data_IF_613110725460
#
_entry.id   IF_613110725460
#
_cell.length_a   1.000
_cell.length_b   1.000
_cell.length_c   1.000
_cell.angle_alpha   90.00
_cell.angle_beta   90.00
_cell.angle_gamma   90.00
#
_symmetry.space_group_name_H-M   'P 1'
#
loop_
_entity.id
_entity.type
_entity.pdbx_description
1 polymer ?
#
# COMPACT_ATOMS: atom_id res chain seq x y z
N UNK A 1 3.42 -29.67 -11.31
CA UNK A 1 3.47 -28.63 -11.97
C UNK A 1 4.45 -27.26 -11.70
N UNK A 2 5.26 -26.94 -12.48
CA UNK A 2 6.60 -26.37 -11.75
C UNK A 2 5.86 -24.52 -11.95
N UNK A 3 5.96 -23.95 -11.02
CA UNK A 3 5.52 -22.80 -10.77
C UNK A 3 6.19 -21.15 -11.13
N UNK A 4 5.64 -20.70 -11.79
CA UNK A 4 6.59 -19.43 -11.85
C UNK A 4 6.14 -18.05 -11.14
N UNK A 5 6.63 -17.73 -10.14
CA UNK A 5 6.61 -16.01 -9.83
C UNK A 5 6.31 -14.80 -10.38
N UNK A 6 5.86 -14.19 -11.07
CA UNK A 6 6.39 -13.13 -10.99
C UNK A 6 5.57 -11.79 -10.08
N UNK A 7 6.32 -11.40 -9.30
CA UNK A 7 5.90 -10.15 -8.48
C UNK A 7 4.86 -11.13 -7.55
N UNK A 8 3.78 -10.47 -7.04
CA UNK A 8 2.43 -11.36 -6.48
C UNK A 8 1.85 -12.44 -7.25
N UNK A 9 2.22 -12.21 -8.48
CA UNK A 9 1.35 -13.09 -9.87
C UNK A 9 2.09 -14.76 -9.81
N UNK A 10 1.26 -15.54 -9.74
CA UNK A 10 1.86 -16.95 -10.01
C UNK A 10 1.40 -17.10 -10.86
N UNK A 11 1.94 -17.74 -11.62
CA UNK A 11 1.46 -18.94 -13.16
C UNK A 11 2.09 -20.13 -13.06
N UNK A 12 1.70 -20.54 -14.07
CA UNK A 12 2.49 -22.36 -14.56
C UNK A 12 3.60 -21.85 -14.86
N UNK A 13 5.00 -22.48 -15.05
CA UNK A 13 5.72 -21.91 -15.63
C UNK A 13 5.86 -22.69 -17.10
N UNK A 14 6.24 -22.29 -17.81
CA UNK A 14 6.73 -22.58 -19.12
C UNK A 14 7.37 -23.48 -19.64
N UNK A 15 7.29 -24.36 -20.87
CA UNK A 15 8.41 -25.12 -21.27
C UNK A 15 9.42 -24.48 -21.76
N UNK A 16 8.87 -23.50 -22.66
CA UNK A 16 9.31 -22.95 -23.88
C UNK A 16 9.26 -21.34 -23.30
N UNK A 17 10.62 -20.99 -23.67
CA UNK A 17 10.25 -18.89 -23.68
C UNK A 17 11.29 -18.83 -24.96
N UNK A 18 11.42 -17.39 -24.92
CA UNK A 18 12.58 -16.91 -26.03
C UNK A 18 13.27 -15.73 -25.65
N UNK A 19 14.44 -15.56 -25.78
CA UNK A 19 15.25 -14.66 -25.10
C UNK A 19 15.81 -13.80 -26.69
N UNK A 20 16.14 -12.45 -26.15
CA UNK A 20 16.65 -11.92 -27.33
C UNK A 20 17.54 -10.72 -26.07
N UNK A 21 18.53 -10.07 -26.96
CA UNK A 21 19.58 -9.32 -26.10
C UNK A 21 19.43 -7.85 -27.07
N UNK A 22 18.84 -7.62 -28.01
CA UNK A 22 18.72 -6.58 -29.08
C UNK A 22 18.03 -5.86 -28.53
N UNK A 23 18.31 -4.84 -28.20
CA UNK A 23 18.00 -3.48 -27.30
C UNK A 23 17.44 -4.02 -26.00
N UNK A 24 18.26 -4.37 -25.89
CA UNK A 24 18.01 -4.81 -24.13
C UNK A 24 17.41 -6.63 -23.86
N UNK A 25 17.89 -7.20 -22.75
CA UNK A 25 17.51 -9.03 -22.92
C UNK A 25 16.11 -8.92 -22.46
N UNK A 26 15.37 -8.75 -23.13
CA UNK A 26 13.57 -9.68 -23.80
C UNK A 26 13.78 -11.10 -23.36
N UNK A 27 12.69 -11.13 -22.69
CA UNK A 27 12.24 -12.55 -22.56
C UNK A 27 10.99 -12.57 -22.37
N UNK A 28 10.35 -13.36 -23.41
CA UNK A 28 8.75 -13.77 -24.04
C UNK A 28 8.60 -15.11 -23.64
N UNK A 29 7.28 -15.00 -22.33
CA UNK A 29 7.01 -16.32 -22.20
C UNK A 29 5.02 -16.17 -22.32
N UNK A 30 5.09 -17.70 -22.57
CA UNK A 30 3.42 -17.11 -22.83
C UNK A 30 3.20 -19.15 -22.60
N UNK A 31 1.79 -18.71 -21.57
CA UNK A 31 0.80 -20.25 -20.96
C UNK A 31 -0.16 -20.25 -21.13
N UNK A 32 -1.11 -21.42 -20.80
CA UNK A 32 -2.42 -20.98 -20.47
C UNK A 32 -3.43 -21.76 -19.06
N UNK A 33 -3.88 -21.32 -18.26
CA UNK A 33 -4.42 -21.30 -17.29
C UNK A 33 -6.19 -21.54 -17.57
N UNK A 34 -6.20 -22.86 -16.91
CA UNK A 34 -7.55 -24.09 -17.02
C UNK A 34 -8.37 -24.74 -16.03
N UNK A 35 -9.43 -23.70 -16.45
CA UNK A 35 -10.59 -24.76 -15.44
C UNK A 35 -11.08 -25.77 -15.90
N UNK A 36 -10.78 -27.13 -15.48
CA UNK A 36 -11.55 -27.41 -13.91
C UNK A 36 -9.93 -27.98 -13.86
N UNK A 37 -8.44 -27.52 -14.03
CA UNK A 37 -7.34 -27.67 -13.15
C UNK A 37 -7.30 -26.51 -12.19
N UNK A 38 -7.40 -25.55 -11.80
CA UNK A 38 -7.87 -24.45 -11.15
C UNK A 38 -9.22 -23.95 -11.04
N UNK A 39 -9.49 -23.94 -9.89
CA UNK A 39 -10.80 -22.74 -9.80
C UNK A 39 -11.14 -21.53 -11.21
N UNK A 40 -12.43 -21.25 -11.51
CA UNK A 40 -12.60 -20.16 -12.20
C UNK A 40 -12.54 -19.10 -12.01
N UNK A 41 -12.25 -18.81 -10.66
CA UNK A 41 -11.91 -17.49 -10.11
C UNK A 41 -10.69 -17.53 -9.91
N UNK A 42 -9.52 -18.60 -9.77
CA UNK A 42 -7.94 -18.67 -9.85
C UNK A 42 -7.63 -18.16 -11.43
N UNK A 43 -8.49 -18.61 -12.31
CA UNK A 43 -8.12 -18.47 -13.87
C UNK A 43 -8.44 -16.96 -14.20
N UNK A 44 -9.48 -16.76 -14.03
CA UNK A 44 -9.97 -15.24 -13.86
C UNK A 44 -8.86 -13.99 -13.53
N UNK A 45 -8.49 -14.18 -11.51
CA UNK A 45 -7.48 -13.70 -11.00
C UNK A 45 -6.07 -13.44 -11.91
N UNK A 46 -5.38 -14.83 -12.01
CA UNK A 46 -4.39 -14.93 -13.15
C UNK A 46 -4.66 -13.92 -14.56
N UNK A 47 -5.36 -13.80 -15.16
CA UNK A 47 -6.15 -13.08 -16.12
C UNK A 47 -5.83 -11.70 -15.78
N UNK A 48 -6.42 -11.18 -15.10
CA UNK A 48 -6.51 -9.82 -14.41
C UNK A 48 -4.90 -9.48 -13.81
N UNK A 49 -4.60 -10.54 -13.52
CA UNK A 49 -3.02 -10.22 -12.96
C UNK A 49 -1.98 -9.90 -13.89
N UNK A 50 -1.75 -10.82 -14.32
CA UNK A 50 -1.32 -10.57 -15.90
C UNK A 50 -1.35 -9.49 -16.73
N UNK A 51 -2.04 -8.90 -16.82
CA UNK A 51 -2.60 -7.82 -17.75
C UNK A 51 -2.47 -6.17 -16.53
N UNK A 52 -2.63 -6.55 -15.43
CA UNK A 52 -2.56 -5.08 -14.37
C UNK A 52 -1.12 -5.60 -13.97
N UNK A 53 -0.15 -6.46 -13.92
CA UNK A 53 1.10 -6.26 -14.01
C UNK A 53 1.99 -5.46 -14.49
N UNK A 54 1.47 -4.93 -15.95
CA UNK A 54 2.47 -4.24 -16.82
C UNK A 54 2.84 -3.29 -16.50
N UNK A 55 4.35 -2.74 -16.86
CA UNK A 55 4.98 -1.55 -16.55
C UNK A 55 5.52 -2.06 -15.88
N UNK A 56 5.38 -2.85 -14.34
CA UNK A 56 5.56 -3.00 -12.85
C UNK A 56 7.33 -3.66 -13.12
N UNK A 57 7.77 -3.25 -11.92
CA UNK A 57 9.25 -3.79 -11.42
C UNK A 57 9.09 -4.74 -10.67
N UNK A 58 9.16 -6.57 -11.13
CA UNK A 58 9.13 -7.73 -10.70
C UNK A 58 9.95 -8.38 -10.22
N UNK A 59 10.22 -9.17 -9.29
CA UNK A 59 11.37 -10.30 -8.77
C UNK A 59 10.72 -11.13 -10.12
N UNK A 60 11.42 -12.37 -10.51
CA UNK A 60 10.97 -13.21 -10.91
C UNK A 60 11.38 -14.47 -10.20
N UNK A 61 10.67 -15.38 -9.63
CA UNK A 61 11.12 -16.80 -9.25
C UNK A 61 11.02 -17.70 -10.04
N UNK A 62 11.66 -18.66 -10.69
CA UNK A 62 11.57 -20.02 -11.12
C UNK A 62 12.00 -21.16 -10.43
N UNK A 63 10.89 -22.27 -10.59
CA UNK A 63 10.85 -23.26 -10.11
C UNK A 63 11.95 -24.41 -10.78
N UNK A 64 11.80 -24.65 -12.38
CA UNK A 64 12.58 -25.57 -12.72
C UNK A 64 13.63 -24.22 -13.26
N UNK A 65 13.69 -23.18 -13.29
CA UNK A 65 14.50 -22.69 -14.16
C UNK A 65 15.30 -21.39 -13.41
N UNK A 66 15.47 -21.88 -12.36
CA UNK A 66 16.44 -20.87 -11.31
C UNK A 66 17.46 -20.07 -11.94
N UNK A 67 18.33 -20.70 -12.48
CA UNK A 67 19.25 -19.29 -13.14
C UNK A 67 18.43 -18.77 -14.19
N UNK A 68 17.20 -18.28 -13.99
CA UNK A 68 16.66 -17.11 -14.53
C UNK A 68 15.83 -15.97 -13.47
N UNK A 69 16.33 -16.69 -12.19
CA UNK A 69 16.10 -15.74 -11.26
C UNK A 69 16.53 -14.44 -11.32
N UNK A 70 15.69 -13.41 -10.86
CA UNK A 70 16.26 -11.98 -10.96
C UNK A 70 15.12 -10.79 -11.27
N UNK A 71 15.40 -9.65 -11.27
CA UNK A 71 14.52 -8.76 -11.33
C UNK A 71 14.28 -8.24 -13.16
N UNK A 72 12.98 -7.96 -13.24
CA UNK A 72 12.37 -7.90 -14.35
C UNK A 72 11.40 -6.64 -14.62
N UNK A 73 11.27 -6.10 -15.95
CA UNK A 73 10.36 -4.91 -15.68
C UNK A 73 9.06 -5.54 -16.73
N UNK A 74 7.93 -5.62 -16.44
CA UNK A 74 6.45 -6.48 -17.48
C UNK A 74 6.33 -5.33 -18.66
N UNK A 75 7.12 -5.59 -19.64
CA UNK A 75 7.13 -4.35 -20.82
C UNK A 75 5.78 -4.86 -21.64
N UNK A 76 5.28 -5.70 -21.74
CA UNK A 76 3.79 -5.84 -22.22
C UNK A 76 3.02 -6.85 -21.79
N UNK A 77 1.58 -6.92 -21.74
CA UNK A 77 0.63 -8.15 -21.12
C UNK A 77 -0.24 -8.35 -22.17
N UNK A 78 -0.59 -9.46 -22.67
CA UNK A 78 -1.99 -10.01 -23.10
C UNK A 78 -2.25 -11.25 -22.74
N UNK A 79 -3.67 -11.26 -22.95
CA UNK A 79 -4.42 -12.76 -23.07
C UNK A 79 -5.49 -12.80 -23.80
N UNK A 80 -5.79 -14.02 -24.27
CA UNK A 80 -7.16 -14.63 -24.66
C UNK A 80 -7.96 -15.61 -24.07
N UNK A 81 -9.41 -14.86 -23.87
CA UNK A 81 -10.18 -16.02 -23.01
C UNK A 81 -10.82 -16.54 -23.66
N UNK A 82 -10.66 -18.03 -23.70
CA UNK A 82 -11.54 -18.92 -24.10
C UNK A 82 -13.01 -19.70 -22.43
N UNK A 83 -14.09 -18.64 -22.54
CA UNK A 83 -14.85 -19.08 -21.72
C UNK A 83 -16.00 -20.29 -22.76
N UNK A 84 -16.16 -20.97 -22.00
CA UNK A 84 -17.65 -21.97 -22.48
C UNK A 84 -18.25 -22.98 -20.82
N UNK A 85 -18.65 -21.66 -20.21
CA UNK A 85 -18.99 -21.75 -18.95
C UNK A 85 -20.42 -22.79 -19.31
N UNK A 86 -21.28 -23.71 -19.84
CA UNK A 86 -22.26 -24.46 -20.06
C UNK A 86 -21.15 -25.78 -19.85
N UNK A 87 -20.00 -25.72 -20.55
CA UNK A 87 -19.29 -27.29 -20.34
C UNK A 87 -18.11 -26.95 -19.58
N UNK A 88 -18.23 -26.08 -18.02
CA UNK A 88 -17.54 -25.93 -17.03
C UNK A 88 -16.43 -25.51 -17.78
N UNK A 89 -16.08 -25.17 -18.90
CA UNK A 89 -14.82 -25.12 -19.03
C UNK A 89 -14.22 -23.71 -19.20
N UNK A 90 -12.82 -23.09 -18.26
CA UNK A 90 -12.37 -21.73 -18.86
C UNK A 90 -11.04 -21.72 -19.17
N UNK A 91 -10.57 -21.44 -19.97
CA UNK A 91 -9.56 -21.55 -20.93
C UNK A 91 -8.47 -20.05 -20.88
N UNK A 92 -7.69 -19.40 -20.49
CA UNK A 92 -6.94 -18.73 -20.64
C UNK A 92 -5.45 -18.33 -21.21
N UNK A 93 -5.32 -18.26 -22.39
CA UNK A 93 -3.69 -18.16 -22.68
C UNK A 93 -2.99 -16.87 -22.61
N UNK A 94 -1.79 -16.83 -22.09
CA UNK A 94 -1.61 -15.79 -21.68
C UNK A 94 -0.08 -15.71 -22.11
N UNK A 95 0.40 -14.28 -22.75
CA UNK A 95 1.38 -14.09 -23.08
C UNK A 95 2.28 -12.83 -22.42
N UNK A 96 3.25 -12.66 -21.92
CA UNK A 96 4.40 -11.74 -21.05
C UNK A 96 5.69 -12.04 -22.00
N UNK A 97 5.59 -10.01 -22.26
CA UNK A 97 7.06 -9.56 -22.50
C UNK A 97 7.68 -9.45 -21.16
N UNK A 98 8.90 -9.32 -20.88
CA UNK A 98 9.86 -9.28 -19.81
C UNK A 98 11.18 -8.60 -20.60
N UNK A 99 11.93 -7.21 -19.72
CA UNK A 99 12.98 -6.78 -19.72
C UNK A 99 13.61 -7.26 -18.70
N UNK A 100 14.56 -8.44 -18.83
CA UNK A 100 15.35 -8.81 -17.43
C UNK A 100 16.44 -8.02 -17.41
N UNK A 101 16.32 -7.27 -15.94
CA UNK A 101 17.60 -6.38 -15.74
C UNK A 101 18.70 -7.12 -14.88
N UNK A 102 18.86 -8.44 -14.55
CA UNK A 102 19.67 -8.98 -14.00
C UNK A 102 19.19 -10.15 -12.83
N UNK A 103 20.09 -10.69 -12.25
CA UNK A 103 19.91 -11.27 -10.72
C UNK A 103 20.25 -10.26 -9.60
N UNK A 104 19.76 -10.57 -8.30
CA UNK A 104 20.31 -9.66 -7.29
C UNK A 104 21.93 -9.74 -6.72
N UNK A 105 22.18 -10.45 -7.62
CA UNK A 105 24.07 -10.33 -7.68
C UNK A 105 24.83 -9.09 -8.23
N UNK A 106 23.69 -8.76 -9.28
CA UNK A 106 24.27 -7.54 -10.43
C UNK A 106 23.18 -6.44 -10.79
N UNK A 107 22.54 -6.14 -9.64
CA UNK A 107 21.26 -5.11 -9.55
C UNK A 107 21.08 -4.60 -8.03
N UNK A 108 21.40 -3.74 -8.29
CA UNK A 108 20.66 -2.50 -7.31
C UNK A 108 19.56 -2.16 -7.45
N UNK A 109 18.49 -1.46 -6.41
CA UNK A 109 17.32 -1.26 -6.49
C UNK A 109 17.54 0.17 -6.04
N UNK A 110 16.84 1.03 -6.92
CA UNK A 110 16.83 2.72 -6.61
C UNK A 110 15.60 3.19 -6.38
N UNK A 111 15.54 3.49 -4.93
CA UNK A 111 14.01 4.09 -4.97
C UNK A 111 14.11 5.64 -4.99
N UNK A 112 13.29 6.13 -6.00
CA UNK A 112 12.92 7.53 -6.69
C UNK A 112 12.29 8.44 -5.98
N UNK A 113 12.19 8.78 -4.86
CA UNK A 113 11.58 9.69 -3.78
C UNK A 113 11.23 10.93 -4.39
N UNK A 114 10.37 10.75 -4.96
CA UNK A 114 10.21 12.36 -6.31
C UNK A 114 9.30 13.13 -5.25
N UNK A 115 9.08 14.47 -5.75
CA UNK A 115 8.41 15.33 -5.54
C UNK A 115 8.80 16.21 -4.41
N UNK A 116 7.82 16.78 -3.30
CA UNK A 116 8.13 17.69 -2.56
C UNK A 116 7.21 17.41 -1.00
N UNK A 117 7.85 17.82 0.39
CA UNK A 117 7.03 17.64 1.15
C UNK A 117 5.74 18.26 0.72
N UNK A 118 4.64 17.88 2.24
CA UNK A 118 3.05 18.44 1.99
C UNK A 118 3.30 19.40 2.20
N UNK A 119 2.54 20.73 1.19
CA UNK A 119 1.97 21.97 2.19
C UNK A 119 1.07 21.59 3.05
N UNK A 120 1.90 22.11 4.12
CA UNK A 120 0.90 22.45 5.23
C UNK A 120 0.40 23.71 6.03
N UNK A 121 -0.51 23.85 6.42
CA UNK A 121 -0.87 25.41 7.17
C UNK A 121 -0.26 25.81 8.36
N UNK A 122 1.25 25.02 9.00
CA UNK A 122 1.65 25.13 10.15
C UNK A 122 3.09 25.29 9.93
N UNK A 123 3.79 25.99 8.51
CA UNK A 123 5.11 25.51 8.19
C UNK A 123 6.46 24.88 9.29
N UNK A 124 5.50 23.44 9.02
CA UNK A 124 6.28 22.20 9.60
C UNK A 124 7.07 21.34 8.10
N UNK A 125 8.44 21.66 8.34
CA UNK A 125 9.00 21.25 7.41
C UNK A 125 9.06 19.40 7.01
N UNK A 126 8.37 18.79 7.80
CA UNK A 126 8.00 17.21 7.85
C UNK A 126 9.39 16.15 7.93
N UNK A 127 9.45 15.09 7.95
CA UNK A 127 10.91 14.33 8.17
C UNK A 127 10.16 13.39 6.77
N UNK A 128 11.47 13.38 5.88
CA UNK A 128 11.81 12.11 4.52
C UNK A 128 11.95 10.83 5.49
N UNK A 129 11.31 10.19 4.95
CA UNK A 129 11.60 8.75 5.54
C UNK A 129 11.89 7.58 4.39
N UNK A 130 12.11 6.57 4.42
CA UNK A 130 11.84 5.45 3.74
C UNK A 130 12.09 4.16 3.86
N UNK A 131 11.88 2.66 3.90
CA UNK A 131 11.37 1.86 4.03
C UNK A 131 11.41 0.70 2.90
N UNK A 132 12.39 0.05 2.42
CA UNK A 132 13.02 -1.00 1.80
C UNK A 132 12.13 -2.47 2.17
N UNK A 133 12.54 -3.50 1.46
CA UNK A 133 11.68 -4.67 1.81
C UNK A 133 12.20 -5.01 2.99
N UNK A 134 12.03 -6.28 3.60
CA UNK A 134 12.71 -6.78 5.07
C UNK A 134 14.09 -7.80 3.84
N UNK A 135 15.03 -7.70 4.59
CA UNK A 135 16.11 -8.55 3.96
C UNK A 135 16.74 -7.59 3.27
N UNK A 136 17.15 -6.46 2.42
CA UNK A 136 17.33 -5.46 2.04
C UNK A 136 19.10 -5.72 2.70
N UNK A 137 19.52 -4.97 1.66
CA UNK A 137 21.32 -4.60 2.55
C UNK A 137 22.18 -3.49 1.35
N UNK A 138 23.37 -3.45 1.96
CA UNK A 138 23.79 -2.33 1.10
C UNK A 138 22.91 -0.98 1.15
N UNK A 139 22.06 -0.07 2.11
CA UNK A 139 21.42 0.70 1.92
C UNK A 139 22.72 1.82 1.45
N UNK A 140 22.33 2.53 0.85
CA UNK A 140 22.85 3.77 0.48
C UNK A 140 22.40 4.88 -0.14
N UNK A 141 22.55 6.46 0.24
CA UNK A 141 22.24 7.74 0.28
C UNK A 141 22.93 8.71 0.28
N UNK A 142 24.04 8.77 -0.45
CA UNK A 142 24.95 9.44 -0.49
C UNK A 142 26.16 9.77 0.73
N UNK A 143 26.54 10.85 1.17
CA UNK A 143 27.66 10.85 1.89
C UNK A 143 26.64 11.16 3.39
N UNK A 144 25.75 11.16 3.34
CA UNK A 144 25.03 11.63 4.74
C UNK A 144 23.81 10.15 5.21
N UNK A 145 24.13 9.40 6.09
CA UNK A 145 23.64 8.27 6.33
C UNK A 145 21.99 8.59 7.36
N UNK A 146 21.17 8.09 7.25
CA UNK A 146 19.80 8.14 7.80
C UNK A 146 19.84 7.73 9.05
N UNK A 147 19.42 8.43 9.79
CA UNK A 147 18.95 7.21 11.42
C UNK A 147 18.02 6.53 10.87
N UNK A 148 17.92 4.91 10.87
CA UNK A 148 17.13 3.96 11.65
C UNK A 148 16.51 3.71 12.79
N UNK A 149 15.40 3.02 12.56
CA UNK A 149 14.46 2.34 13.58
C UNK A 149 13.60 1.40 12.85
N UNK A 150 13.65 -0.07 13.76
CA UNK A 150 13.08 -1.08 13.30
C UNK A 150 11.18 -1.15 13.96
N UNK A 151 10.64 -1.40 12.69
CA UNK A 151 8.95 -1.95 13.44
C UNK A 151 8.85 -3.44 13.47
N UNK A 152 8.28 -3.99 14.26
CA UNK A 152 7.96 -5.67 13.88
C UNK A 152 6.47 -5.26 13.15
N UNK A 153 6.32 -6.10 11.94
CA UNK A 153 5.50 -6.31 10.83
C UNK A 153 4.94 -7.59 10.96
N UNK A 154 3.62 -8.23 10.72
CA UNK A 154 3.57 -9.65 9.88
C UNK A 154 4.19 -10.44 9.88
N UNK A 155 5.63 -9.32 8.54
CA UNK A 155 6.08 -10.43 7.60
C UNK A 155 7.43 -10.64 8.43
N UNK A 156 7.96 -10.09 9.69
CA UNK A 156 9.25 -10.06 9.99
C UNK A 156 9.51 -8.29 10.13
N UNK A 157 10.80 -8.33 10.76
CA UNK A 157 10.93 -6.69 11.17
C UNK A 157 11.44 -5.82 10.28
N UNK A 158 10.76 -5.03 10.30
CA UNK A 158 11.51 -3.82 9.01
C UNK A 158 11.97 -2.88 9.45
N UNK A 159 13.13 -1.91 8.47
CA UNK A 159 14.10 -1.25 8.75
C UNK A 159 13.23 0.21 8.54
N UNK A 160 12.94 1.54 9.15
CA UNK A 160 13.07 2.30 8.31
C UNK A 160 13.92 3.35 8.67
N UNK A 161 14.09 4.17 7.51
CA UNK A 161 15.41 4.98 7.29
C UNK A 161 14.86 6.21 7.41
N UNK A 162 15.24 7.04 8.59
CA UNK A 162 14.45 8.33 8.54
C UNK A 162 15.39 9.38 8.76
N UNK A 163 14.99 10.82 7.85
CA UNK A 163 15.55 11.84 8.02
C UNK A 163 16.80 11.67 6.49
N UNK A 164 16.01 10.85 5.27
CA UNK A 164 16.30 11.13 4.19
C UNK A 164 16.92 11.79 3.59
N UNK A 165 18.59 12.42 3.01
CA UNK A 165 18.56 13.57 2.40
C UNK A 165 17.46 13.95 1.08
N UNK A 166 17.47 15.54 1.33
CA UNK A 166 16.70 16.40 -0.05
C UNK A 166 17.25 15.56 -1.72
N UNK A 167 16.46 15.51 -2.55
CA UNK A 167 17.18 15.12 -3.86
C UNK A 167 18.11 13.59 -3.71
N UNK A 168 18.25 13.36 -2.91
CA UNK A 168 18.52 11.87 -2.75
C UNK A 168 17.45 10.36 -3.07
N UNK A 169 17.96 10.03 -3.66
CA UNK A 169 17.58 8.39 -4.40
C UNK A 169 18.41 7.21 -3.71
N UNK A 170 17.74 7.05 -2.74
CA UNK A 170 18.30 5.66 -1.91
C UNK A 170 18.88 4.51 -2.99
N UNK A 171 20.09 3.76 -2.89
CA UNK A 171 20.31 2.31 -3.46
C UNK A 171 20.29 1.84 -2.40
N UNK A 172 20.32 -0.26 -2.96
CA UNK A 172 19.84 -0.55 -1.96
C UNK A 172 19.74 -2.23 -2.66
N UNK A 173 20.29 -3.40 -2.51
CA UNK A 173 20.53 -4.85 -2.46
C UNK A 173 19.26 -5.47 -2.07
N UNK A 174 18.47 -6.71 -2.26
CA UNK A 174 17.83 -7.12 -2.07
C UNK A 174 17.80 -8.47 -2.28
N UNK A 175 17.88 -9.57 -2.26
CA UNK A 175 17.27 -10.94 -2.30
C UNK A 175 15.89 -11.05 -3.17
N UNK A 176 16.25 -11.75 -4.51
CA UNK A 176 14.85 -12.29 -5.23
C UNK A 176 13.70 -12.22 -3.81
N UNK A 177 13.56 -13.81 -3.48
CA UNK A 177 12.94 -14.07 -2.69
C UNK A 177 12.46 -13.27 -1.27
N UNK A 178 13.64 -12.18 -0.90
CA UNK A 178 13.05 -11.60 -0.01
C UNK A 178 11.87 -10.43 -0.32
N UNK A 179 12.38 -9.62 -1.68
CA UNK A 179 11.98 -8.33 -2.64
C UNK A 179 10.20 -8.26 -2.09
N UNK A 180 9.25 -9.48 -1.71
CA UNK A 180 7.77 -8.84 -1.24
C UNK A 180 7.75 -9.21 0.00
N UNK A 181 8.85 -9.16 1.35
CA UNK A 181 8.48 -8.92 2.14
C UNK A 181 8.29 -7.75 2.82
N UNK A 182 7.28 -7.30 3.79
CA UNK A 182 6.61 -6.25 3.98
C UNK A 182 6.05 -5.34 3.13
N UNK A 183 5.89 -5.66 1.72
CA UNK A 183 4.94 -5.12 0.87
C UNK A 183 3.47 -4.71 1.40
N UNK A 184 3.26 -3.80 0.68
CA UNK A 184 1.94 -3.05 0.65
C UNK A 184 0.92 -4.28 0.06
N UNK A 185 -0.14 -4.87 0.66
CA UNK A 185 -1.26 -5.63 -0.22
C UNK A 185 -2.85 -5.10 -0.01
N UNK A 186 -3.24 -4.96 -1.28
CA UNK A 186 -4.87 -5.19 -1.32
C UNK A 186 -5.18 -6.54 -1.35
N UNK A 187 -6.39 -6.70 -0.83
CA UNK A 187 -7.16 -7.93 -0.52
C UNK A 187 -8.46 -7.94 -0.90
N UNK A 188 -8.94 -8.58 -1.46
CA UNK A 188 -10.77 -8.81 -1.87
C UNK A 188 -10.50 -10.21 -2.01
N UNK A 189 -11.92 -11.15 -1.16
CA UNK A 189 -12.52 -12.05 -1.43
C UNK A 189 -11.29 -13.61 -0.64
N UNK A 190 -10.13 -12.72 0.03
CA UNK A 190 -9.28 -12.98 0.66
C UNK A 190 -7.92 -13.23 -0.57
N UNK A 191 -7.89 -13.18 -1.22
CA UNK A 191 -7.03 -13.10 -2.46
C UNK A 191 -6.40 -12.10 -2.72
N UNK A 192 -4.80 -11.46 -2.44
CA UNK A 192 -4.12 -10.38 -3.00
C UNK A 192 -4.38 -10.22 -4.66
N UNK A 193 -4.26 -8.83 -4.66
CA UNK A 193 -4.63 -8.90 -6.01
C UNK A 193 -3.06 -7.85 -6.91
N UNK A 194 -3.27 -8.12 -7.80
CA UNK A 194 -2.21 -7.27 -8.50
C UNK A 194 -2.17 -6.64 -9.44
N UNK A 195 -1.62 -5.33 -9.60
CA UNK A 195 -2.32 -4.31 -10.15
C UNK A 195 -3.41 -3.84 -10.17
N UNK A 196 -4.18 -2.99 -10.97
CA UNK A 196 -5.48 -1.76 -10.71
C UNK A 196 -6.19 -2.31 -11.83
N UNK A 197 -6.42 -3.42 -12.28
CA UNK A 197 -7.62 -3.69 -13.29
C UNK A 197 -8.68 -5.14 -12.41
N UNK A 198 -8.78 -4.73 -11.25
CA UNK A 198 -9.69 -5.85 -10.49
C UNK A 198 -10.51 -5.17 -10.07
N UNK A 199 -11.73 -5.93 -10.24
CA UNK A 199 -12.98 -5.60 -9.17
C UNK A 199 -12.61 -5.64 -7.86
N UNK A 200 -12.79 -4.45 -6.87
CA UNK A 200 -12.77 -4.53 -5.47
C UNK A 200 -14.63 -4.67 -4.78
N UNK A 201 -14.57 -5.29 -4.18
CA UNK A 201 -15.58 -5.42 -3.50
C UNK A 201 -15.60 -4.32 -2.68
N UNK A 202 -16.94 -3.47 -2.43
CA UNK A 202 -17.38 -2.17 -1.71
C UNK A 202 -16.66 -2.81 -0.12
N UNK A 203 -17.55 -3.43 0.26
CA UNK A 203 -17.67 -4.32 1.94
C UNK A 203 -16.67 -5.77 2.20
N UNK A 204 -15.72 -6.06 1.11
CA UNK A 204 -14.82 -7.22 1.29
C UNK A 204 -13.79 -7.24 1.07
N UNK A 205 -12.61 -6.30 1.22
CA UNK A 205 -11.39 -5.93 0.74
C UNK A 205 -10.65 -5.46 2.40
N UNK A 206 -9.34 -5.72 1.90
CA UNK A 206 -8.03 -5.61 2.80
C UNK A 206 -7.56 -4.72 2.22
N UNK A 207 -6.56 -3.53 2.70
CA UNK A 207 -5.47 -2.67 2.66
C UNK A 207 -4.80 -3.04 4.07
N UNK A 208 -3.41 -3.28 3.34
CA UNK A 208 -2.38 -3.79 4.73
C UNK A 208 -0.94 -3.62 4.26
N UNK A 209 -0.12 -3.14 5.28
CA UNK A 209 1.54 -3.02 5.14
C UNK A 209 2.23 -4.08 5.79
N UNK A 210 1.27 -4.36 6.77
CA UNK A 210 1.88 -5.11 7.70
C UNK A 210 2.17 -4.60 8.72
N UNK A 211 1.86 -3.47 9.07
CA UNK A 211 1.92 -2.94 10.22
C UNK A 211 0.28 -1.81 10.49
N UNK A 212 -0.08 -1.51 9.32
CA UNK A 212 -1.95 -0.84 9.84
C UNK A 212 -2.50 -1.76 8.82
N UNK A 213 -3.40 -1.81 8.83
CA UNK A 213 -4.30 -2.57 8.67
C UNK A 213 -5.53 -1.67 8.43
N UNK A 214 -6.34 -1.90 7.14
CA UNK A 214 -7.37 -1.26 6.87
C UNK A 214 -8.60 -1.87 6.24
N UNK A 215 -9.98 -1.97 6.78
CA UNK A 215 -10.66 -3.10 6.45
C UNK A 215 -12.38 -1.56 5.99
N UNK A 216 -13.80 -1.66 5.64
CA UNK A 216 -14.61 -1.42 5.55
C UNK A 216 -15.09 -2.15 6.63
N UNK A 217 -16.10 -1.39 7.42
CA UNK A 217 -17.53 -2.01 8.50
C UNK A 217 -18.71 -1.87 7.82
N UNK A 218 -19.66 -2.49 7.93
CA UNK A 218 -20.86 -2.41 7.90
C UNK A 218 -21.48 -1.59 9.23
N UNK A 219 -20.94 -1.72 10.40
CA UNK A 219 -21.74 -1.25 11.80
C UNK A 219 -20.64 -0.87 12.52
N UNK A 220 -20.94 -0.06 13.21
CA UNK A 220 -20.53 0.63 14.22
C UNK A 220 -18.98 1.39 14.20
N UNK A 221 -18.97 1.99 12.94
CA UNK A 221 -17.81 2.43 11.93
C UNK A 221 -18.15 2.43 10.47
N UNK A 222 -17.11 3.18 9.76
CA UNK A 222 -17.44 3.39 8.43
C UNK A 222 -15.89 2.77 7.80
N UNK A 223 -14.91 3.13 8.51
CA UNK A 223 -13.56 1.95 8.85
C UNK A 223 -12.90 1.08 9.54
N UNK A 224 -12.34 0.06 9.46
CA UNK A 224 -11.76 -0.49 11.08
C UNK A 224 -10.41 -0.48 10.60
N UNK A 225 -9.55 0.88 11.67
CA UNK A 225 -8.28 0.59 11.16
C UNK A 225 -7.80 0.22 12.59
N UNK A 226 -6.68 -1.33 12.06
CA UNK A 226 -5.82 -2.13 12.90
C UNK A 226 -4.36 -1.37 12.92
N UNK A 227 -3.71 -1.36 13.96
CA UNK A 227 -2.67 -1.15 14.45
C UNK A 227 -1.59 -3.11 14.68
N UNK A 228 -0.55 -3.17 14.00
CA UNK A 228 0.08 -4.57 14.72
C UNK A 228 1.40 -3.45 15.34
N UNK A 229 1.69 -4.01 16.58
CA UNK A 229 2.76 -3.28 17.67
C UNK A 229 3.77 -4.48 17.63
N UNK A 230 3.54 -5.94 17.30
CA UNK A 230 3.92 -7.11 17.73
C UNK A 230 2.69 -8.12 18.31
N UNK A 231 3.10 -9.12 17.70
CA UNK A 231 2.05 -10.40 18.49
C UNK A 231 0.41 -10.42 17.35
N UNK A 232 -0.11 -9.39 18.10
CA UNK A 232 -1.79 -9.39 17.21
C UNK A 232 -2.03 -8.01 17.02
N UNK A 233 -3.01 -8.00 15.82
CA UNK A 233 -3.75 -6.83 15.13
C UNK A 233 -4.67 -6.05 16.24
N UNK A 234 -4.91 -5.12 16.51
CA UNK A 234 -5.30 -4.17 17.57
C UNK A 234 -6.20 -2.83 16.59
N UNK A 235 -7.42 -3.64 16.76
CA UNK A 235 -8.38 -2.49 16.27
C UNK A 235 -9.25 -1.42 16.46
N UNK A 236 -8.73 -0.28 15.54
CA UNK A 236 -10.08 0.80 15.88
C UNK A 236 -10.88 0.89 14.98
N UNK A 237 -12.36 1.24 15.36
CA UNK A 237 -13.48 1.67 14.44
C UNK A 237 -13.70 3.09 14.18
N UNK A 238 -13.55 3.78 12.92
CA UNK A 238 -13.48 5.42 12.74
C UNK A 238 -14.68 5.60 11.87
N UNK A 239 -15.36 6.47 12.53
CA UNK A 239 -16.58 7.00 11.66
C UNK A 239 -16.12 7.96 10.71
N UNK A 240 -16.32 7.79 9.37
CA UNK A 240 -16.11 9.29 8.70
C UNK A 240 -17.39 9.58 8.13
N UNK A 241 -17.08 10.92 8.36
CA UNK A 241 -18.84 12.20 8.45
C UNK A 241 -18.68 12.87 7.20
N UNK A 242 -19.76 13.41 6.25
CA UNK A 242 -19.86 13.78 5.34
C UNK A 242 -21.31 14.73 5.36
N UNK A 243 -20.88 15.95 5.84
CA UNK A 243 -22.22 16.76 5.85
C UNK A 243 -22.66 16.76 7.30
N UNK A 244 -22.22 16.02 7.74
CA UNK A 244 -23.22 15.73 9.36
C UNK A 244 -23.86 14.74 9.44
N UNK A 245 -23.49 13.87 8.77
CA UNK A 245 -23.82 12.31 8.37
C UNK A 245 -22.54 11.20 7.96
N UNK A 246 -22.79 10.31 9.28
CA UNK A 246 -21.89 9.23 9.48
C UNK A 246 -22.38 8.00 8.02
N UNK A 247 -21.12 8.13 6.89
CA UNK A 247 -21.17 6.96 6.38
C UNK A 247 -20.99 5.39 6.83
N UNK A 248 -22.33 4.93 6.86
CA UNK A 248 -22.73 3.51 7.21
C UNK A 248 -22.22 2.47 6.10
N UNK A 249 -21.74 2.89 5.05
CA UNK A 249 -21.75 1.80 3.85
C UNK A 249 -21.07 2.73 2.85
N UNK A 250 -20.50 2.32 1.83
CA UNK A 250 -19.59 2.78 0.40
C UNK A 250 -20.90 2.33 -0.63
N UNK A 251 -20.59 2.54 -1.63
CA UNK A 251 -21.59 2.19 -2.55
C UNK A 251 -20.35 1.50 -3.88
N UNK A 252 -18.77 1.99 -3.80
CA UNK A 252 -18.25 1.09 -4.31
C UNK A 252 -16.99 1.38 -3.91
N UNK A 253 -16.12 0.46 -4.26
CA UNK A 253 -14.46 0.37 -3.93
C UNK A 253 -13.18 0.41 -5.48
N UNK A 254 -12.22 0.81 -5.46
CA UNK A 254 -11.90 0.62 -6.43
C UNK A 254 -9.95 0.44 -6.38
N UNK A 255 -9.08 -0.20 -6.77
CA UNK A 255 -7.68 0.64 -6.70
C UNK A 255 -6.92 1.24 -7.56
N UNK A 256 -6.58 2.69 -7.02
CA UNK A 256 -5.69 3.81 -7.86
C UNK A 256 -4.24 3.10 -8.18
N UNK A 257 -3.89 2.48 -6.99
CA UNK A 257 -2.46 1.91 -7.04
C UNK A 257 -2.37 0.90 -6.52
N UNK A 258 -1.25 -0.09 -7.16
CA UNK A 258 -1.04 -1.07 -6.42
C UNK A 258 0.39 -1.98 -6.38
N UNK A 259 1.28 -0.59 -6.20
CA UNK A 259 2.81 -1.50 -6.40
C UNK A 259 3.40 -1.95 -4.82
N UNK A 260 4.48 -2.48 -4.71
CA UNK A 260 4.69 -2.88 -3.30
C UNK A 260 5.33 -2.23 -2.43
N UNK A 261 5.59 -1.14 -2.72
CA UNK A 261 5.66 0.66 -1.73
C UNK A 261 4.79 0.69 -1.54
N UNK A 262 3.29 1.08 -2.14
CA UNK A 262 2.43 2.07 -1.64
C UNK A 262 1.13 1.52 -2.42
N UNK A 263 0.10 1.49 -1.68
CA UNK A 263 -1.67 0.52 -2.61
C UNK A 263 -2.56 2.04 -1.93
N UNK A 264 -3.15 2.46 -3.43
CA UNK A 264 -4.32 2.99 -2.92
C UNK A 264 -5.45 2.73 -3.14
N UNK A 265 -6.49 2.87 -2.52
CA UNK A 265 -7.78 2.50 -2.57
C UNK A 265 -8.65 3.70 -2.58
N UNK A 266 -9.30 4.15 -3.72
CA UNK A 266 -11.08 4.81 -3.82
C UNK A 266 -11.85 4.27 -3.07
N UNK A 267 -12.60 4.80 -2.57
CA UNK A 267 -14.27 4.55 -1.60
C UNK A 267 -15.62 5.62 -2.42
N UNK A 268 -16.13 5.23 -2.66
CA UNK A 268 -17.21 6.39 -3.25
C UNK A 268 -18.63 5.92 -2.48
N UNK A 269 -18.98 7.36 -2.32
CA UNK A 269 -20.45 7.03 -1.64
C UNK A 269 -21.24 8.39 -1.85
N UNK A 270 -22.73 7.68 -2.64
CA UNK A 270 -23.69 8.44 -3.20
C UNK A 270 -23.95 9.78 -2.22
N UNK A 271 -24.30 10.69 -2.37
CA UNK A 271 -25.18 11.68 -1.64
C UNK A 271 -26.26 12.59 -2.55
N UNK A 272 -27.77 12.27 -1.90
CA UNK A 272 -29.13 12.95 -2.12
C UNK A 272 -28.90 14.27 -1.35
N UNK A 273 -29.17 15.16 -1.95
CA UNK A 273 -29.33 15.44 -3.38
C UNK A 273 -27.88 16.00 -4.14
N UNK A 274 -26.45 15.88 -3.36
CA UNK A 274 -25.62 16.69 -3.72
C UNK A 274 -24.21 15.61 -4.41
N UNK A 275 -24.88 14.96 -4.96
CA UNK A 275 -23.98 14.12 -6.07
C UNK A 275 -23.24 12.79 -4.89
N UNK A 276 -21.69 13.29 -4.87
CA UNK A 276 -20.79 12.09 -4.55
C UNK A 276 -20.39 12.47 -3.80
N UNK A 277 -19.14 12.00 -2.48
CA UNK A 277 -17.97 11.94 -2.09
C UNK A 277 -17.42 11.25 -2.06
N UNK A 278 -15.65 10.89 -2.27
CA UNK A 278 -14.77 10.24 -2.76
C UNK A 278 -14.01 9.94 -1.06
N UNK A 279 -13.53 8.94 -0.61
CA UNK A 279 -12.13 8.52 -0.09
C UNK A 279 -11.09 7.76 -0.67
N UNK A 280 -10.21 8.67 -0.91
CA UNK A 280 -8.74 7.85 -1.06
C UNK A 280 -7.94 7.47 0.20
N UNK A 281 -7.60 6.09 0.19
CA UNK A 281 -6.81 5.22 1.55
C UNK A 281 -5.63 5.11 1.15
N UNK A 282 -4.72 6.10 1.65
CA UNK A 282 -2.66 5.53 1.15
C UNK A 282 -2.64 4.87 2.03
N UNK A 283 -2.05 3.77 2.09
CA UNK A 283 -0.52 2.90 2.42
C UNK A 283 0.50 2.83 1.58
N UNK A 284 1.77 2.82 3.09
CA UNK A 284 3.24 3.20 2.88
C UNK A 284 3.99 1.82 3.01
N UNK A 285 4.61 1.39 2.22
CA UNK A 285 5.61 0.35 3.07
C UNK A 285 6.25 0.78 4.31
N UNK A 286 6.34 -0.11 5.40
CA UNK A 286 7.08 0.61 6.70
C UNK A 286 6.07 1.96 7.54
N UNK A 287 5.09 2.13 6.97
CA UNK A 287 4.33 3.37 7.68
C UNK A 287 3.00 2.88 8.93
N UNK A 288 3.87 3.74 9.91
CA UNK A 288 2.70 3.31 11.01
C UNK A 288 1.27 4.51 11.12
N UNK A 289 1.17 4.87 9.58
CA UNK A 289 -0.02 5.64 9.46
C UNK A 289 -0.84 5.36 8.25
N UNK A 290 -2.05 5.10 8.16
CA UNK A 290 -3.09 5.64 6.73
C UNK A 290 -2.86 6.83 7.07
N UNK A 291 -2.92 7.27 5.12
CA UNK A 291 -3.28 8.56 4.47
C UNK A 291 -4.83 8.72 4.15
N UNK A 292 -5.51 9.19 4.34
CA UNK A 292 -7.17 9.66 3.91
C UNK A 292 -6.81 10.96 3.10
N UNK A 293 -7.73 10.84 1.77
CA UNK A 293 -7.96 12.36 1.36
C UNK A 293 -9.69 11.99 1.42
N UNK A 294 -10.29 12.68 1.71
CA UNK A 294 -11.75 12.78 1.88
C UNK A 294 -12.05 14.02 0.53
N UNK A 295 -13.45 13.78 -0.29
CA UNK A 295 -13.40 14.56 -0.97
C UNK A 295 -14.60 14.93 -1.58
N UNK A 296 -15.84 16.13 -1.57
CA UNK A 296 -17.05 16.47 -2.08
C UNK A 296 -16.78 17.56 -2.96
N UNK A 297 -18.43 17.48 -4.28
CA UNK A 297 -18.31 18.56 -4.50
C UNK A 297 -18.97 19.54 -4.06
N UNK A 298 -19.22 20.17 -3.12
CA UNK A 298 -19.58 21.13 -2.09
C UNK A 298 -19.08 21.67 -0.86
N UNK A 299 -19.30 22.58 -0.47
CA UNK A 299 -18.91 22.79 1.00
C UNK A 299 -19.45 22.15 1.64
N UNK A 300 -18.86 21.77 3.06
CA UNK A 300 -19.64 21.09 3.90
C UNK A 300 -18.94 20.85 5.43
N UNK A 301 -19.17 20.37 6.52
CA UNK A 301 -18.23 19.51 7.32
C UNK A 301 -18.19 17.97 6.90
N UNK A 302 -16.38 17.91 7.25
CA UNK A 302 -16.13 16.49 7.01
C UNK A 302 -15.86 16.29 7.97
N UNK A 303 -15.36 14.77 8.71
CA UNK A 303 -14.90 14.76 9.98
C UNK A 303 -14.22 13.08 10.18
N UNK A 304 -13.67 12.70 10.39
CA UNK A 304 -13.10 11.29 11.12
C UNK A 304 -12.30 11.14 12.53
N UNK A 305 -13.34 10.15 12.85
CA UNK A 305 -13.65 9.90 14.33
C UNK A 305 -13.02 9.05 14.71
N UNK A 306 -13.05 8.41 15.92
CA UNK A 306 -13.50 6.86 16.70
C UNK A 306 -14.76 7.03 16.84
N UNK A 307 -15.39 5.77 16.30
CA UNK A 307 -16.37 5.27 16.71
C UNK A 307 -17.12 4.71 18.32
N UNK A 308 -15.76 4.62 19.08
CA UNK A 308 -15.87 4.69 20.63
C UNK A 308 -15.07 6.04 21.03
N UNK A 309 -15.43 6.73 21.79
CA UNK A 309 -14.88 8.14 22.17
C UNK A 309 -14.02 7.76 22.92
N UNK A 310 -12.91 8.21 22.48
CA UNK A 310 -11.25 8.70 23.83
C UNK A 310 -10.97 10.13 23.48
N UNK A 311 -10.66 10.07 25.18
CA UNK A 311 -10.06 11.43 24.91
C UNK A 311 -8.69 11.83 24.57
N UNK A 312 -8.99 12.88 23.17
CA UNK A 312 -7.77 13.28 22.91
C UNK A 312 -6.85 14.33 23.45
N UNK A 313 -5.94 14.86 23.32
CA UNK A 313 -5.48 15.63 23.59
C UNK A 313 -4.68 16.47 22.40
N UNK A 314 -5.29 17.93 22.00
CA UNK A 314 -4.41 18.74 20.96
C UNK A 314 -3.59 18.96 20.46
N UNK A 315 -3.03 19.00 19.84
CA UNK A 315 -1.49 19.12 19.38
C UNK A 315 -0.99 20.16 18.04
N UNK A 316 -0.10 20.01 17.75
CA UNK A 316 0.01 21.24 16.29
C UNK A 316 0.06 20.00 14.64
N UNK A 317 -0.74 20.59 14.49
CA UNK A 317 -1.08 19.44 13.22
C UNK A 317 -2.01 17.76 13.41
N UNK A 318 -2.51 17.60 14.70
CA UNK A 318 -2.54 15.87 15.04
C UNK A 318 -3.54 16.16 16.71
N UNK A 319 -4.25 15.38 16.85
CA UNK A 319 -4.80 14.91 17.88
C UNK A 319 -4.22 13.67 18.37
N UNK A 320 -3.87 13.47 19.78
CA UNK A 320 -3.49 11.61 19.92
C UNK A 320 -3.76 11.34 21.48
N UNK A 321 -4.38 10.11 21.93
CA UNK A 321 -4.80 10.03 23.05
C UNK A 321 -4.29 10.67 24.27
N UNK A 322 -4.93 10.60 25.38
CA UNK A 322 -4.17 11.64 26.37
C UNK A 322 -3.28 10.54 27.16
N UNK A 323 -3.99 9.18 27.29
CA UNK A 323 -2.98 7.83 27.94
C UNK A 323 -3.24 6.82 26.97
N UNK A 324 -2.45 6.09 27.80
CA UNK A 324 -2.05 4.60 26.86
C UNK A 324 -3.38 3.66 27.09
N UNK A 325 -3.51 3.17 25.90
CA UNK A 325 -4.75 2.12 26.30
C UNK A 325 -4.05 0.91 27.05
N UNK A 326 -5.08 -0.36 26.80
CA UNK A 326 -4.48 -1.43 27.57
C UNK A 326 -3.28 -2.23 27.19
N UNK A 327 -3.15 -1.93 25.79
CA UNK A 327 -2.08 -2.63 24.90
C UNK A 327 -0.29 -1.70 25.10
N UNK A 328 -0.50 -0.43 25.96
CA UNK A 328 0.52 0.17 26.07
C UNK A 328 0.85 1.58 25.04
N UNK A 329 -0.22 1.56 23.87
CA UNK A 329 -0.29 2.32 22.30
C UNK A 329 -1.30 3.45 22.99
N UNK A 330 -1.46 4.60 22.08
CA UNK A 330 -2.02 5.58 21.96
C UNK A 330 -2.69 5.95 20.57
N UNK A 331 -4.29 5.83 19.90
CA UNK A 331 -4.41 6.17 19.05
C UNK A 331 -3.89 7.98 18.32
N UNK A 332 -3.27 8.12 17.20
CA UNK A 332 -3.43 9.23 16.43
C UNK A 332 -3.48 9.99 15.44
N UNK A 333 -4.52 11.00 14.89
CA UNK A 333 -4.88 11.59 13.79
C UNK A 333 -4.60 12.78 13.97
N UNK A 334 -4.33 13.41 12.34
CA UNK A 334 -3.85 14.14 12.31
C UNK A 334 -3.87 15.29 10.69
N UNK A 335 -3.66 16.14 10.49
CA UNK A 335 -3.69 16.39 8.48
C UNK A 335 -2.90 17.47 8.44
N UNK A 336 -2.39 17.99 7.14
CA UNK A 336 -1.47 19.01 7.02
C UNK A 336 -2.64 20.32 7.13
N UNK A 337 -3.67 20.73 7.22
CA UNK A 337 -4.19 21.61 7.13
C UNK A 337 -5.07 21.68 8.45
N UNK A 338 -5.63 22.82 8.56
CA UNK A 338 -6.13 23.35 9.74
C UNK A 338 -7.45 22.52 9.89
N UNK A 339 -8.05 22.09 11.18
CA UNK A 339 -8.58 21.54 11.94
C UNK A 339 -9.34 21.96 13.17
N UNK A 340 -10.45 21.16 13.13
CA UNK A 340 -11.38 21.05 14.71
C UNK A 340 -10.94 20.01 15.66
N UNK A 341 -10.26 19.23 16.87
CA UNK A 341 -10.50 18.23 17.48
C UNK A 341 -11.80 17.30 17.17
N UNK A 342 -12.17 16.37 17.05
CA UNK A 342 -13.43 16.00 17.19
C UNK A 342 -13.40 15.41 18.77
N UNK A 343 -14.90 15.37 19.56
CA UNK A 343 -14.89 15.06 20.70
C UNK A 343 -14.95 13.59 21.08
N UNK A 344 -15.24 13.10 19.99
CA UNK A 344 -14.95 11.39 20.03
C UNK A 344 -13.29 11.25 19.74
N UNK A 345 -12.35 11.95 19.57
CA UNK A 345 -11.09 11.84 19.34
C UNK A 345 -11.17 11.56 18.11
N UNK A 346 -10.23 12.16 17.42
CA UNK A 346 -10.28 12.55 15.56
C UNK A 346 -10.29 13.89 15.18
N UNK A 347 -10.44 14.31 14.12
CA UNK A 347 -10.65 15.72 13.87
C UNK A 347 -11.72 15.83 12.72
N UNK A 348 -12.26 17.16 12.73
CA UNK A 348 -13.31 17.77 12.03
C UNK A 348 -12.98 18.83 11.24
N UNK A 349 -13.23 18.81 10.24
CA UNK A 349 -13.34 20.37 8.98
C UNK A 349 -14.44 21.09 8.90
N UNK A 350 -15.07 22.39 8.82
CA UNK A 350 -16.14 22.74 8.55
C UNK A 350 -15.78 23.38 7.11
N UNK A 351 -16.98 24.05 6.82
CA UNK A 351 -16.90 24.49 5.30
C UNK A 351 -15.95 24.06 4.22
N UNK A 352 -15.71 22.80 3.97
CA UNK A 352 -14.52 22.59 2.92
C UNK A 352 -15.06 21.32 2.06
N UNK A 353 -14.21 21.49 1.01
CA UNK A 353 -14.78 20.44 -0.19
C UNK A 353 -13.78 19.51 0.17
N UNK A 354 -12.74 19.47 0.52
CA UNK A 354 -11.81 18.47 0.93
C UNK A 354 -11.11 18.43 2.39
N UNK A 355 -10.74 17.05 3.24
CA UNK A 355 -10.55 17.08 4.06
C UNK A 355 -9.00 16.07 3.94
N UNK A 356 -7.80 16.37 4.21
CA UNK A 356 -6.62 15.29 4.43
C UNK A 356 -6.45 14.82 6.15
N UNK A 357 -6.19 13.92 5.78
CA UNK A 357 -6.29 13.18 7.48
C UNK A 357 -4.85 12.20 7.29
N UNK A 358 -4.39 11.78 8.47
CA UNK A 358 -3.92 10.30 8.66
C UNK A 358 -4.49 9.70 10.17
N UNK A 359 -4.35 8.71 10.24
CA UNK A 359 -4.87 8.05 11.17
C UNK A 359 -3.88 6.76 11.59
N UNK A 360 -3.34 6.35 12.92
CA UNK A 360 -2.55 5.51 13.12
C UNK A 360 -2.10 5.48 14.82
N UNK A 361 -1.37 4.53 14.75
CA UNK A 361 -0.89 4.63 16.41
C UNK A 361 0.67 5.08 16.81
N UNK A 362 0.57 5.71 18.19
CA UNK A 362 1.75 5.66 18.65
C UNK A 362 1.98 4.65 19.45
N UNK A 363 3.19 3.79 19.07
CA UNK A 363 3.34 2.41 19.44
C UNK A 363 4.18 2.19 20.57
N UNK A 364 3.69 2.12 21.92
CA UNK A 364 4.25 2.11 22.96
C UNK A 364 3.92 2.78 23.76
N UNK A 365 3.34 4.57 23.06
CA UNK A 365 2.61 4.95 23.91
C UNK A 365 2.77 6.38 24.80
N UNK A 366 3.03 6.02 25.63
CA UNK A 366 4.25 7.54 26.43
C UNK A 366 5.02 7.48 26.35
N UNK A 367 5.63 5.54 26.03
CA UNK A 367 7.08 5.89 25.83
C UNK A 367 7.71 5.10 24.75
N UNK A 368 6.83 5.99 23.74
CA UNK A 368 7.15 5.50 22.53
C UNK A 368 8.49 6.06 21.78
N UNK A 369 9.44 4.82 21.27
CA UNK A 369 10.64 5.13 20.74
C UNK A 369 10.94 6.26 20.02
N UNK A 370 11.97 7.20 19.53
CA UNK A 370 11.60 7.73 18.44
C UNK A 370 11.52 7.43 17.11
N UNK A 371 10.66 8.12 16.50
CA UNK A 371 10.06 7.72 14.50
C UNK A 371 8.63 7.09 15.25
N UNK A 372 8.03 6.46 16.31
CA UNK A 372 6.79 6.08 16.90
C UNK A 372 6.22 6.85 17.50
N UNK A 373 6.62 8.32 18.05
CA UNK A 373 6.17 9.25 19.01
C UNK A 373 5.47 10.01 17.75
N UNK A 374 3.92 10.28 17.98
CA UNK A 374 3.04 11.52 17.47
C UNK A 374 3.80 12.62 16.80
N UNK A 375 4.23 13.27 17.28
CA UNK A 375 5.77 13.88 16.31
C UNK A 375 6.04 13.47 15.41
N UNK A 376 6.59 12.48 15.80
CA UNK A 376 7.56 11.71 14.63
C UNK A 376 6.64 11.42 13.17
N UNK A 377 5.31 11.13 13.67
CA UNK A 377 4.78 10.18 12.96
C UNK A 377 4.13 11.42 12.11
N UNK A 378 3.63 12.86 12.75
CA UNK A 378 3.05 13.50 11.54
C UNK A 378 4.27 14.50 11.02
N UNK A 379 4.94 14.26 11.05
CA UNK A 379 6.44 14.61 10.34
C UNK A 379 6.23 13.61 9.38
N UNK A 380 6.63 12.33 9.40
CA UNK A 380 6.44 11.21 8.63
C UNK A 380 5.51 11.51 7.74
N UNK A 381 4.32 11.78 7.81
CA UNK A 381 2.75 11.99 7.22
C UNK A 381 3.39 13.23 6.48
N UNK A 382 4.25 14.44 7.09
CA UNK A 382 4.59 15.54 6.31
C UNK A 382 5.41 15.36 5.07
N UNK A 383 6.33 14.56 5.68
CA UNK A 383 7.72 14.41 4.77
C UNK A 383 7.23 12.97 3.82
N UNK A 384 6.31 12.36 3.80
CA UNK A 384 6.16 11.33 2.49
C UNK A 384 5.91 11.72 1.24
N UNK A 385 7.03 10.96 0.49
CA UNK A 385 7.38 11.25 -0.86
C UNK A 385 6.62 9.79 -1.61
N UNK A 386 5.94 10.21 -3.08
CA UNK A 386 6.02 9.29 -3.94
C UNK A 386 7.13 8.46 -4.15
N UNK A 387 7.17 7.21 -3.98
CA UNK A 387 8.59 6.27 -4.51
C UNK A 387 8.35 5.29 -5.72
N UNK A 388 8.84 5.01 -6.62
CA UNK A 388 8.89 4.36 -7.54
C UNK A 388 10.22 3.82 -7.30
N UNK A 389 10.15 2.35 -7.33
CA UNK A 389 11.57 1.75 -7.31
C UNK A 389 11.85 1.22 -9.20
N UNK A 390 13.42 1.21 -8.98
CA UNK A 390 13.82 0.76 -10.32
C UNK A 390 14.98 0.16 -9.95
N UNK A 391 15.14 -1.13 -11.09
CA UNK A 391 16.54 -1.85 -10.91
C UNK A 391 17.85 -0.82 -11.69
N UNK A 392 18.84 -0.77 -11.16
CA UNK A 392 19.59 -0.03 -11.40
C UNK A 392 21.21 -1.07 -11.77
N UNK A 393 21.67 -0.83 -12.85
CA UNK A 393 23.29 -1.90 -12.96
C UNK A 393 24.07 -1.39 -11.60
N UNK A 394 24.93 -2.44 -10.77
CA UNK A 394 25.73 -2.03 -10.12
C UNK A 394 26.99 -1.66 -10.52
#
# INVERSE_FOLDING_TARGET
MADLQLGRLTLRETMTFSESAYQGWSLHISGVEVCPLITRDDVWDRFDGVLGGQGGLVQAIWEEKSERNGYYTISSASGDVKDRKRQGITEIAWKISLQRHGPDTDVDLESRLAGAVRANDFSLAGERWHAPPIGHFAYYSGSTLPSTMTRPTTDGVMTVYRGVPAGVSPRWGCRVEDYLRGRVRVLTGGVERVGTAHPLDEDAWELSNGLVRVRPVASGGSLEVASFTGGVWRPKRWWVDIGGTQVTGWDSASVLRNDLESCIVRLAVRRSPVGRAYLDLTLRRGSRILEGYLQRGDSGTMSVYLASAETCTDATSYVVRSADDSDGNRVVAGSARNFDPHVSGGLTKTSSTAMDFFLGVVAGGGSAVSGDQATNLRDQYLGALPEVVAAVRR
#
